data_IF_175923951947
#
_entry.id   IF_175923951947
#
_cell.length_a   1.000
_cell.length_b   1.000
_cell.length_c   1.000
_cell.angle_alpha   90.00
_cell.angle_beta   90.00
_cell.angle_gamma   90.00
#
_symmetry.space_group_name_H-M   'P 1'
#
loop_
_entity.id
_entity.type
_entity.pdbx_description
1 polymer ?
#
# COMPACT_ATOMS: atom_id res chain seq x y z
N UNK A 1 16.15 7.89 -20.33
CA UNK A 1 14.40 8.23 -20.50
C UNK A 1 14.98 7.25 -18.97
N UNK A 2 13.77 7.54 -18.29
CA UNK A 2 13.81 6.51 -17.16
C UNK A 2 12.55 6.06 -16.86
N UNK A 3 11.68 5.02 -17.09
CA UNK A 3 10.12 4.53 -16.21
C UNK A 3 10.30 4.52 -14.98
N UNK A 4 9.52 4.94 -14.10
CA UNK A 4 9.62 3.79 -12.98
C UNK A 4 8.61 2.52 -13.06
N UNK A 5 9.22 1.80 -12.27
CA UNK A 5 8.43 0.28 -11.74
C UNK A 5 7.96 0.28 -10.71
N UNK A 6 6.55 -0.18 -10.98
CA UNK A 6 5.66 -1.14 -9.99
C UNK A 6 5.26 -2.27 -9.78
N UNK A 7 5.42 -3.52 -8.50
CA UNK A 7 5.25 -4.83 -8.72
C UNK A 7 3.37 -4.42 -7.91
N UNK A 8 2.92 -5.33 -8.82
CA UNK A 8 0.99 -5.32 -8.12
C UNK A 8 0.56 -5.95 -7.57
N UNK A 9 -0.24 -6.13 -6.71
CA UNK A 9 -0.84 -7.15 -5.91
C UNK A 9 0.02 -7.47 -4.48
N UNK A 10 1.27 -7.26 -4.55
CA UNK A 10 1.94 -7.79 -3.57
C UNK A 10 1.42 -8.39 -2.14
N UNK A 11 1.73 -9.68 -1.95
CA UNK A 11 1.64 -10.55 -0.87
C UNK A 11 0.28 -11.31 -1.28
N UNK A 12 -0.07 -11.03 -2.30
CA UNK A 12 -1.31 -12.58 -3.06
C UNK A 12 -0.54 -13.58 -3.91
N UNK A 13 -0.24 -14.58 -3.79
CA UNK A 13 0.26 -15.72 -4.10
C UNK A 13 1.07 -15.90 -5.38
N UNK A 14 0.88 -14.75 -6.13
CA UNK A 14 1.53 -14.55 -7.56
C UNK A 14 2.61 -13.86 -7.21
N UNK A 15 2.80 -12.51 -6.92
CA UNK A 15 3.95 -11.75 -6.12
C UNK A 15 4.36 -11.92 -4.83
N UNK A 16 5.20 -12.38 -4.93
CA UNK A 16 6.23 -13.07 -3.52
C UNK A 16 7.66 -12.47 -3.81
N UNK A 17 8.33 -12.79 -2.41
CA UNK A 17 9.36 -12.42 -1.89
C UNK A 17 10.45 -12.35 -3.11
N UNK A 18 10.34 -13.88 -3.95
CA UNK A 18 11.09 -14.29 -4.58
C UNK A 18 11.54 -13.05 -6.16
N UNK A 19 10.49 -12.44 -6.28
CA UNK A 19 10.38 -11.75 -6.98
C UNK A 19 11.55 -10.46 -7.26
N UNK A 20 11.71 -10.25 -5.78
CA UNK A 20 12.63 -8.58 -4.99
C UNK A 20 14.09 -9.00 -5.17
N UNK A 21 14.29 -10.64 -5.91
CA UNK A 21 15.68 -10.61 -5.95
C UNK A 21 16.02 -10.54 -7.28
N UNK A 22 15.05 -10.54 -8.28
CA UNK A 22 15.35 -10.45 -9.61
C UNK A 22 15.35 -8.99 -9.87
N UNK A 23 14.05 -8.18 -9.59
CA UNK A 23 13.69 -7.20 -9.16
C UNK A 23 13.89 -6.06 -8.67
N UNK A 24 14.06 -4.79 -9.17
CA UNK A 24 14.24 -3.68 -8.43
C UNK A 24 13.25 -2.62 -8.77
N UNK A 25 12.04 -2.82 -8.16
CA UNK A 25 11.06 -1.90 -8.83
C UNK A 25 10.90 -0.76 -7.59
N UNK A 26 10.67 0.71 -7.88
CA UNK A 26 10.67 1.85 -7.55
C UNK A 26 9.54 1.57 -6.37
N UNK A 27 8.61 0.71 -6.61
CA UNK A 27 7.19 0.74 -5.84
C UNK A 27 6.54 -0.82 -5.41
N UNK A 28 6.24 -1.05 -4.48
CA UNK A 28 5.60 -2.05 -4.09
C UNK A 28 4.04 -1.69 -3.44
N UNK A 29 3.11 -1.93 -4.48
CA UNK A 29 1.75 -1.88 -3.84
C UNK A 29 1.39 -3.26 -2.90
N UNK A 30 0.60 -3.33 -1.76
CA UNK A 30 0.48 -3.78 -1.20
C UNK A 30 -0.98 -4.17 -1.39
N UNK A 31 -1.00 -5.99 -1.48
CA UNK A 31 -2.64 -5.97 -1.78
C UNK A 31 -3.96 -6.36 -0.79
N UNK A 32 -5.28 -5.62 -1.46
CA UNK A 32 -6.15 -5.22 -0.16
C UNK A 32 -6.59 -6.30 0.78
N UNK A 33 -6.10 -7.31 0.54
CA UNK A 33 -6.35 -8.81 1.51
C UNK A 33 -5.22 -8.15 2.80
N UNK A 34 -4.06 -7.88 2.90
CA UNK A 34 -3.28 -7.54 3.85
C UNK A 34 -3.99 -6.26 4.52
N UNK A 35 -4.84 -5.32 3.51
CA UNK A 35 -5.00 -3.40 4.20
C UNK A 35 -5.82 -3.68 4.89
N UNK A 36 -7.01 -4.77 4.47
CA UNK A 36 -8.54 -5.01 4.91
C UNK A 36 -8.50 -5.46 6.44
N UNK A 37 -9.29 -4.33 7.49
CA UNK A 37 -9.07 -4.15 8.84
C UNK A 37 -7.60 -4.57 9.57
N UNK A 38 -7.02 -3.67 8.87
CA UNK A 38 -4.92 -3.54 9.76
C UNK A 38 -5.42 -3.18 11.02
N UNK A 39 -6.33 -2.11 11.27
CA UNK A 39 -6.59 -1.70 12.46
C UNK A 39 -6.51 -2.43 13.73
N UNK A 40 -7.60 -3.65 13.16
CA UNK A 40 -8.15 -4.58 14.46
C UNK A 40 -7.39 -5.82 14.51
N UNK A 41 -6.65 -6.02 13.34
CA UNK A 41 -5.76 -6.97 13.39
C UNK A 41 -4.23 -7.12 13.37
N UNK A 42 -3.70 -7.62 14.60
CA UNK A 42 -1.93 -7.63 15.04
C UNK A 42 -1.42 -8.30 14.21
N UNK A 43 -2.02 -9.40 13.87
CA UNK A 43 -1.11 -10.49 12.83
C UNK A 43 -0.87 -8.98 11.33
N UNK A 44 -2.16 -8.68 11.15
CA UNK A 44 -1.66 -8.18 9.71
C UNK A 44 -0.59 -6.91 9.93
N UNK A 45 -0.81 -6.23 11.41
CA UNK A 45 0.02 -5.04 11.69
C UNK A 45 1.61 -5.94 11.47
N UNK A 46 2.01 -6.84 12.48
CA UNK A 46 3.07 -7.26 12.18
C UNK A 46 3.62 -7.79 10.80
N UNK A 47 2.92 -8.27 10.05
CA UNK A 47 2.98 -8.37 8.34
C UNK A 47 3.37 -6.95 7.81
N UNK A 48 2.90 -5.99 8.03
CA UNK A 48 3.22 -4.82 7.53
C UNK A 48 3.95 -3.87 7.88
N UNK A 49 4.31 -3.84 9.53
CA UNK A 49 5.89 -3.93 9.99
C UNK A 49 6.78 -4.19 8.99
N UNK A 50 6.67 -5.59 9.29
CA UNK A 50 7.79 -6.82 8.04
C UNK A 50 8.25 -6.00 7.04
N UNK A 51 7.27 -5.75 6.47
CA UNK A 51 7.35 -5.39 4.86
C UNK A 51 7.85 -3.94 5.21
N UNK A 52 7.28 -2.90 5.97
CA UNK A 52 7.81 -1.38 5.80
C UNK A 52 9.45 -1.37 6.17
N UNK A 53 9.69 -2.42 6.87
CA UNK A 53 11.78 -2.50 7.07
C UNK A 53 12.26 -3.26 5.83
N UNK A 54 11.35 -4.30 5.50
CA UNK A 54 11.97 -4.26 4.16
C UNK A 54 12.05 -3.17 2.73
N UNK A 55 10.98 -2.63 2.48
CA UNK A 55 10.69 -1.58 1.59
C UNK A 55 11.73 -0.79 1.83
N UNK A 56 12.41 -0.26 3.18
CA UNK A 56 13.46 0.49 3.76
C UNK A 56 14.64 0.15 3.35
N UNK A 57 15.00 -1.09 3.36
CA UNK A 57 16.12 -1.48 3.26
C UNK A 57 16.38 -1.63 1.77
N UNK A 58 15.33 -2.08 1.23
CA UNK A 58 15.28 -2.36 -0.58
C UNK A 58 15.65 -0.40 -1.39
N UNK A 59 15.14 0.30 -0.66
CA UNK A 59 15.11 1.52 -1.33
C UNK A 59 14.01 1.49 -2.20
N UNK A 60 12.25 0.65 -1.96
CA UNK A 60 11.35 1.06 -2.28
C UNK A 60 10.35 1.56 -1.83
N UNK A 61 9.74 2.22 -2.58
CA UNK A 61 8.55 3.41 -1.99
C UNK A 61 6.77 1.77 -1.76
N UNK A 62 6.63 1.74 -0.74
CA UNK A 62 5.07 1.38 -0.31
C UNK A 62 3.65 1.68 -0.44
N UNK A 63 2.84 1.50 -1.48
CA UNK A 63 1.51 1.64 -1.69
C UNK A 63 0.60 0.66 -0.83
N UNK A 64 -0.27 1.20 -0.10
CA UNK A 64 -1.15 0.23 0.55
C UNK A 64 -2.69 0.11 -0.79
N UNK A 65 -3.10 -0.96 -1.20
CA UNK A 65 -4.29 -0.76 -1.93
C UNK A 65 -5.65 -1.21 -0.96
N UNK A 66 -6.66 -0.86 -1.84
CA UNK A 66 -8.41 -1.05 -1.00
C UNK A 66 -8.24 -0.77 0.19
N UNK A 67 -7.81 0.70 0.54
CA UNK A 67 -8.22 1.51 1.95
C UNK A 67 -9.61 1.60 1.95
N UNK A 68 -10.21 1.24 2.99
CA UNK A 68 -11.80 1.41 2.82
C UNK A 68 -12.42 2.49 4.11
N UNK A 69 -11.94 2.27 5.19
CA UNK A 69 -12.09 3.43 6.64
C UNK A 69 -10.68 3.86 6.55
N UNK A 70 -11.42 4.76 7.56
CA UNK A 70 -10.36 6.14 8.37
C UNK A 70 -9.27 5.21 9.48
N UNK A 71 -9.78 4.11 10.03
CA UNK A 71 -8.60 3.35 10.78
C UNK A 71 -7.98 2.51 10.09
N UNK A 72 -8.14 2.48 9.40
CA UNK A 72 -7.08 1.04 8.29
C UNK A 72 -6.24 2.47 7.79
N UNK A 73 -6.40 4.05 7.27
CA UNK A 73 -5.71 4.80 6.89
C UNK A 73 -4.65 4.96 7.62
N UNK A 74 -4.96 5.62 8.92
CA UNK A 74 -4.44 5.49 10.63
C UNK A 74 -3.62 4.89 10.81
N UNK A 75 -3.85 3.72 10.90
CA UNK A 75 -3.23 1.96 11.02
C UNK A 75 -1.85 2.45 10.33
N UNK A 76 -2.10 2.53 8.81
CA UNK A 76 -1.22 1.87 7.43
C UNK A 76 0.18 3.41 7.68
N UNK A 77 -0.22 4.70 8.16
CA UNK A 77 -0.26 5.77 8.23
C UNK A 77 1.27 5.40 10.03
N UNK A 78 0.37 5.39 10.86
CA UNK A 78 1.37 4.83 12.14
C UNK A 78 2.46 3.88 11.80
N UNK A 79 2.28 2.58 11.01
CA UNK A 79 2.99 2.04 10.48
C UNK A 79 4.16 2.03 9.55
N UNK A 80 3.99 3.66 9.09
CA UNK A 80 4.82 4.42 7.99
C UNK A 80 4.77 3.83 6.53
N UNK A 81 3.31 3.68 5.96
CA UNK A 81 2.92 3.14 4.65
C UNK A 81 1.97 5.13 4.94
N UNK A 82 2.80 5.67 3.86
CA UNK A 82 2.46 7.12 3.63
C UNK A 82 1.71 7.29 2.53
N UNK A 83 1.86 6.45 1.12
CA UNK A 83 1.29 6.32 -0.08
C UNK A 83 0.05 5.27 0.30
N UNK A 84 -1.17 6.08 0.18
CA UNK A 84 -2.57 5.04 0.09
C UNK A 84 -3.90 5.08 -0.98
N UNK A 85 -4.46 4.05 -0.98
CA UNK A 85 -5.10 4.14 -2.73
C UNK A 85 -6.26 2.84 -1.97
N UNK A 86 -7.68 3.68 -2.25
CA UNK A 86 -8.56 3.08 -1.93
C UNK A 86 -10.25 3.70 -1.95
N UNK A 87 -11.06 3.27 -1.75
CA UNK A 87 -12.66 3.92 -1.65
C UNK A 87 -12.80 4.98 -0.33
N UNK A 88 -11.97 5.13 0.72
CA UNK A 88 -11.81 5.83 1.60
C UNK A 88 -11.81 7.42 0.87
N UNK A 89 -10.48 7.38 0.08
CA UNK A 89 -10.16 8.86 -0.10
C UNK A 89 -11.29 8.59 -1.33
N UNK A 90 -11.34 8.13 -2.42
CA UNK A 90 -12.16 8.33 -3.34
C UNK A 90 -12.44 6.93 -3.74
N UNK A 91 -13.74 6.74 -4.91
CA UNK A 91 -14.11 5.94 -6.06
C UNK A 91 -13.30 6.15 -7.43
N UNK A 92 -12.77 5.57 -8.19
CA UNK A 92 -12.54 5.62 -9.82
C UNK A 92 -13.72 5.97 -10.48
N UNK A 93 -13.00 7.21 -11.17
CA UNK A 93 -14.32 7.78 -12.19
C UNK A 93 -13.18 8.24 -13.35
N UNK A 94 -14.38 7.84 -14.67
CA UNK A 94 -13.93 7.93 -15.70
C UNK A 94 -13.88 8.90 -16.88
N UNK A 95 -12.41 9.51 -17.32
CA UNK A 95 -11.93 10.50 -17.52
C UNK A 95 -12.08 12.05 -17.22
N UNK A 96 -11.59 12.04 -15.49
CA UNK A 96 -11.20 12.70 -14.34
C UNK A 96 -10.70 11.69 -13.72
N UNK A 97 -10.31 13.11 -12.68
CA UNK A 97 -9.80 12.98 -10.91
C UNK A 97 -10.69 13.15 -10.22
N UNK A 98 -10.87 11.76 -9.47
CA UNK A 98 -11.55 12.21 -8.67
C UNK A 98 -11.44 13.04 -7.38
N UNK A 99 -12.42 13.95 -6.81
CA UNK A 99 -12.16 15.10 -5.55
C UNK A 99 -12.09 14.31 -4.32
N UNK A 100 -11.14 14.55 -3.92
CA UNK A 100 -10.86 13.73 -2.31
C UNK A 100 -10.91 15.07 -1.06
N UNK A 101 -11.54 15.05 -0.17
CA UNK A 101 -12.04 15.96 0.67
C UNK A 101 -10.97 15.97 1.92
N UNK A 102 -10.21 17.19 1.72
CA UNK A 102 -9.19 17.56 2.88
C UNK A 102 -9.15 17.12 4.27
N UNK A 103 -10.32 16.69 4.67
CA UNK A 103 -10.67 16.08 6.33
C UNK A 103 -10.06 14.19 5.57
N UNK A 104 -9.81 13.79 5.09
CA UNK A 104 -9.60 12.41 4.49
C UNK A 104 -7.79 12.20 4.66
N UNK A 105 -7.47 13.24 4.33
CA UNK A 105 -5.80 13.62 4.76
C UNK A 105 -5.48 13.84 6.36
N UNK A 106 -4.66 12.97 6.78
CA UNK A 106 -4.46 13.14 8.08
C UNK A 106 -2.35 13.37 8.13
#
# INVERSE_FOLDING_TARGET
MGFTTSLDDFGNGYANLDLLTDLHPDTLKIDRELVMECDSNSRRQAILKSMVALARTLGTQLVAEGVETREESRCLLALGIAVQQGYYFARPEVGKLPTVALEKYD
#
